data_IF_583729109421
#
_entry.id   IF_583729109421
#
_cell.length_a   1.000
_cell.length_b   1.000
_cell.length_c   1.000
_cell.angle_alpha   90.00
_cell.angle_beta   90.00
_cell.angle_gamma   90.00
#
_symmetry.space_group_name_H-M   'P 1'
#
loop_
_entity.id
_entity.type
_entity.pdbx_description
1 polymer ?
#
# COMPACT_ATOMS: atom_id res chain seq x y z
N UNK A 1 11.78 1.30 25.76
CA UNK A 1 10.48 0.72 25.51
C UNK A 1 10.26 0.76 24.12
N UNK A 2 10.40 -0.64 23.32
CA UNK A 2 10.28 -0.11 21.65
C UNK A 2 8.62 -0.84 21.39
N UNK A 3 7.46 -0.39 22.13
CA UNK A 3 6.45 -0.73 21.85
C UNK A 3 5.78 0.89 21.02
N UNK A 4 6.92 1.67 21.37
CA UNK A 4 6.70 3.05 20.33
C UNK A 4 7.25 3.58 20.16
N UNK A 5 7.85 4.28 18.85
CA UNK A 5 8.46 4.78 18.39
C UNK A 5 8.08 6.06 17.89
N UNK A 6 8.86 7.28 18.27
CA UNK A 6 8.47 8.59 17.98
C UNK A 6 8.49 8.72 16.70
N UNK A 7 8.08 9.67 16.01
CA UNK A 7 7.75 9.65 14.83
C UNK A 7 8.83 10.85 13.92
N UNK A 8 9.57 11.49 15.07
CA UNK A 8 10.66 11.51 14.22
C UNK A 8 11.92 10.28 14.20
N UNK A 9 11.32 9.56 14.47
CA UNK A 9 12.55 8.20 14.90
C UNK A 9 11.88 6.99 13.80
N UNK A 10 10.58 7.45 12.62
CA UNK A 10 10.15 6.71 11.98
C UNK A 10 10.67 6.91 10.54
N UNK A 11 11.54 5.91 10.07
CA UNK A 11 12.33 6.01 8.62
C UNK A 11 11.08 7.05 7.79
N UNK A 12 11.79 7.85 7.08
CA UNK A 12 10.70 8.16 6.00
C UNK A 12 11.61 8.13 4.77
N UNK A 13 10.78 7.15 4.16
CA UNK A 13 11.59 6.57 2.83
C UNK A 13 10.31 7.38 1.34
N UNK A 14 11.28 7.49 0.33
CA UNK A 14 11.05 7.76 -0.93
C UNK A 14 11.31 6.01 -1.90
N UNK A 15 10.11 6.00 -2.41
CA UNK A 15 9.76 5.00 -2.85
C UNK A 15 9.75 5.17 -4.18
N UNK A 16 10.30 5.22 -5.22
CA UNK A 16 10.66 5.17 -6.90
C UNK A 16 10.25 3.71 -7.38
N UNK A 17 8.92 3.53 -8.26
CA UNK A 17 8.17 2.34 -8.92
C UNK A 17 9.51 1.99 -9.91
N UNK A 18 9.95 1.15 -10.11
CA UNK A 18 10.73 0.43 -11.29
C UNK A 18 9.90 0.26 -12.58
N UNK A 19 10.17 0.42 -13.60
CA UNK A 19 8.98 0.26 -14.82
C UNK A 19 8.10 -1.47 -14.46
N UNK A 20 8.80 -2.00 -13.57
CA UNK A 20 8.08 -3.75 -13.64
C UNK A 20 6.77 -3.36 -12.43
N UNK A 21 7.29 -1.82 -11.71
CA UNK A 21 6.19 -1.75 -10.95
C UNK A 21 5.16 -0.97 -10.83
N UNK A 22 5.39 -0.18 -11.65
CA UNK A 22 4.51 1.02 -11.99
C UNK A 22 5.20 2.13 -12.18
N UNK A 23 4.14 2.92 -12.29
CA UNK A 23 4.93 4.77 -12.68
C UNK A 23 4.68 5.41 -11.15
N UNK A 24 5.77 6.46 -10.83
CA UNK A 24 6.01 7.36 -10.32
C UNK A 24 6.63 7.16 -8.64
N UNK A 25 6.27 7.52 -7.61
CA UNK A 25 6.71 7.39 -6.49
C UNK A 25 6.19 7.97 -5.03
N UNK A 26 6.03 7.12 -4.13
CA UNK A 26 5.24 7.58 -2.88
C UNK A 26 6.53 7.90 -1.76
N UNK A 27 5.91 8.51 -0.88
CA UNK A 27 7.01 8.63 0.27
C UNK A 27 5.80 7.59 2.05
N UNK A 28 7.07 7.07 2.33
CA UNK A 28 5.85 5.91 3.14
C UNK A 28 6.93 6.47 4.48
N UNK A 29 5.80 6.01 5.48
CA UNK A 29 6.37 5.75 7.00
C UNK A 29 5.43 4.85 7.31
N UNK A 30 6.48 3.37 7.39
CA UNK A 30 5.86 2.08 8.06
C UNK A 30 6.02 1.89 9.41
N UNK A 31 5.46 1.21 10.19
CA UNK A 31 5.99 0.49 11.62
C UNK A 31 5.18 -1.01 11.49
N UNK A 32 5.78 -1.81 12.18
CA UNK A 32 5.48 -3.44 12.60
C UNK A 32 5.46 -4.24 13.54
N UNK A 33 4.79 -4.91 13.89
CA UNK A 33 5.07 -5.76 14.68
C UNK A 33 5.08 -7.42 14.32
N UNK A 34 4.66 -8.54 15.16
CA UNK A 34 4.77 -9.50 15.17
C UNK A 34 3.38 -9.73 13.81
N UNK A 35 2.18 -9.90 13.88
CA UNK A 35 0.89 -9.86 13.30
C UNK A 35 0.54 -9.20 12.23
N UNK A 36 0.97 -7.82 12.24
CA UNK A 36 0.48 -6.96 11.33
C UNK A 36 1.53 -5.55 11.12
N UNK A 37 1.64 -4.98 9.87
CA UNK A 37 2.22 -3.41 10.10
C UNK A 37 0.97 -2.53 9.61
N UNK A 38 1.58 -1.24 9.65
CA UNK A 38 0.61 -0.09 9.19
C UNK A 38 1.98 0.45 8.58
N UNK A 39 0.90 1.50 7.27
CA UNK A 39 1.93 2.03 6.60
C UNK A 39 1.38 3.18 6.13
N UNK A 40 1.57 4.88 6.25
CA UNK A 40 1.15 6.18 5.93
C UNK A 40 1.86 6.81 4.12
N UNK A 41 1.06 6.33 3.81
CA UNK A 41 1.86 6.70 2.22
C UNK A 41 1.14 7.82 1.23
N UNK A 42 2.11 8.51 1.30
CA UNK A 42 1.96 9.76 0.01
C UNK A 42 1.86 9.50 -1.28
N UNK A 43 1.16 9.58 -2.30
CA UNK A 43 1.11 9.21 -3.88
C UNK A 43 0.48 10.22 -3.93
N UNK A 44 1.81 10.93 -5.15
CA UNK A 44 1.35 12.35 -5.56
C UNK A 44 0.31 11.84 -7.12
N UNK A 45 -0.29 12.84 -7.92
CA UNK A 45 -0.53 13.21 -9.14
C UNK A 45 0.08 11.61 -10.15
N UNK A 46 -0.46 10.95 -10.79
CA UNK A 46 0.41 10.48 -11.38
C UNK A 46 0.83 8.86 -11.07
N UNK A 47 1.01 8.66 -9.79
CA UNK A 47 1.10 7.57 -8.95
C UNK A 47 0.26 6.40 -9.75
N UNK A 48 1.12 5.16 -9.81
CA UNK A 48 0.09 4.21 -10.90
C UNK A 48 0.50 3.09 -11.00
N UNK A 49 0.28 1.94 -10.16
CA UNK A 49 0.98 0.94 -9.25
C UNK A 49 0.80 -0.52 -10.97
N UNK A 50 1.74 -1.14 -10.91
CA UNK A 50 1.33 -2.83 -11.47
C UNK A 50 0.14 -2.88 -10.98
N UNK A 51 -0.10 -4.53 -11.72
CA UNK A 51 -1.16 -5.17 -11.35
C UNK A 51 0.11 -6.05 -10.13
N UNK A 52 -0.66 -6.72 -8.54
CA UNK A 52 0.44 -7.12 -7.73
C UNK A 52 -1.09 -8.03 -6.97
N UNK A 53 -0.10 -9.05 -5.49
CA UNK A 53 -0.68 -9.38 -4.74
C UNK A 53 0.33 -10.29 -3.88
N UNK A 54 -0.43 -9.99 -2.84
CA UNK A 54 0.70 -10.25 -1.36
C UNK A 54 -0.17 -11.15 -0.85
N UNK A 55 0.35 -12.14 0.45
CA UNK A 55 -0.22 -12.94 1.51
C UNK A 55 -1.01 -12.21 2.40
N UNK A 56 -0.97 -10.86 2.52
CA UNK A 56 -1.47 -10.45 3.60
C UNK A 56 -3.04 -9.17 3.10
N UNK A 57 -4.04 -9.78 4.12
CA UNK A 57 -5.07 -8.76 4.16
C UNK A 57 -4.55 -7.53 4.15
N UNK A 58 -5.23 -6.43 3.67
CA UNK A 58 -5.23 -5.26 3.74
C UNK A 58 -6.08 -4.08 3.75
N UNK A 59 -6.18 -3.31 4.59
CA UNK A 59 -7.13 -2.28 4.26
C UNK A 59 -7.04 -1.15 4.29
N UNK A 60 -6.91 -0.34 3.73
CA UNK A 60 -7.07 1.26 3.39
C UNK A 60 -8.01 2.18 3.95
N UNK A 61 -7.03 3.14 4.63
CA UNK A 61 -8.07 4.64 5.16
C UNK A 61 -7.07 5.70 4.63
N UNK A 62 -8.17 6.06 3.69
CA UNK A 62 -7.76 7.67 2.92
C UNK A 62 -7.68 8.92 3.48
N UNK A 63 -6.64 9.51 4.24
CA UNK A 63 -6.86 10.16 5.18
C UNK A 63 -6.80 11.81 4.28
N UNK A 64 -6.20 12.21 2.72
CA UNK A 64 -6.14 13.14 1.98
C UNK A 64 -6.13 12.98 0.96
N UNK A 65 -7.18 13.76 0.26
CA UNK A 65 -7.47 13.65 -1.55
C UNK A 65 -8.22 12.28 -1.59
N UNK A 66 -8.06 11.56 -2.72
CA UNK A 66 -8.54 10.55 -3.66
C UNK A 66 -7.79 9.59 -4.38
N UNK A 67 -7.68 8.23 -4.33
CA UNK A 67 -6.87 7.65 -5.34
C UNK A 67 -7.95 6.82 -5.23
N UNK A 68 -7.89 5.66 -7.22
CA UNK A 68 -8.83 4.49 -7.09
C UNK A 68 -7.53 3.21 -6.94
N UNK A 69 -8.15 2.72 -6.32
CA UNK A 69 -7.88 1.39 -6.07
C UNK A 69 -8.83 0.16 -7.14
N UNK A 70 -8.13 -0.90 -7.27
CA UNK A 70 -8.59 -1.93 -8.26
C UNK A 70 -8.50 -3.54 -7.42
N UNK A 71 -9.20 -3.93 -7.54
CA UNK A 71 -9.26 -5.70 -7.02
C UNK A 71 -9.77 -6.09 -7.92
N UNK A 72 -8.96 -6.68 -8.51
CA UNK A 72 -9.58 -8.03 -9.94
C UNK A 72 -10.38 -7.22 -11.08
N UNK A 73 -11.26 -7.23 -11.19
CA UNK A 73 -12.11 -6.31 -12.47
C UNK A 73 -12.85 -5.25 -12.10
N UNK A 74 -12.60 -5.04 -10.58
CA UNK A 74 -13.33 -4.29 -10.29
C UNK A 74 -12.65 -2.61 -9.83
N UNK A 75 -13.29 -1.42 -9.57
CA UNK A 75 -12.14 -0.46 -9.74
C UNK A 75 -13.57 0.23 -8.50
N UNK A 76 -12.15 1.04 -7.47
CA UNK A 76 -13.14 1.80 -6.31
C UNK A 76 -12.70 3.14 -6.44
N UNK A 77 -13.22 4.38 -6.60
CA UNK A 77 -12.78 5.51 -5.98
C UNK A 77 -12.80 5.77 -4.84
N UNK A 78 -11.43 5.83 -3.99
CA UNK A 78 -11.73 6.13 -2.82
C UNK A 78 -11.34 8.02 -2.17
N UNK A 79 -12.13 8.17 -1.32
CA UNK A 79 -12.02 9.83 -0.95
C UNK A 79 -11.44 10.11 0.41
N UNK A 80 -11.28 10.82 1.08
CA UNK A 80 -10.84 11.30 2.36
C UNK A 80 -12.25 10.66 3.02
N UNK A 81 -11.74 9.98 4.33
CA UNK A 81 -12.53 9.52 4.95
C UNK A 81 -13.01 7.79 4.71
N UNK A 82 -12.82 7.42 3.57
CA UNK A 82 -13.28 6.16 2.67
C UNK A 82 -12.48 5.33 3.49
N UNK A 83 -13.00 4.29 3.67
CA UNK A 83 -12.03 2.56 4.06
C UNK A 83 -12.35 1.81 2.26
N UNK A 84 -11.49 0.97 2.78
CA UNK A 84 -11.54 -0.42 1.53
C UNK A 84 -10.68 -1.47 1.58
N UNK A 85 -11.26 -2.12 1.70
CA UNK A 85 -10.52 -3.79 2.17
C UNK A 85 -9.68 -4.33 0.47
N UNK A 86 -8.59 -4.80 0.23
CA UNK A 86 -8.38 -5.97 -0.49
C UNK A 86 -7.35 -7.23 0.59
N UNK A 87 -8.64 -8.44 -0.22
CA UNK A 87 -8.70 -9.51 0.48
C UNK A 87 -6.95 -10.17 0.30
N UNK A 88 -6.74 -10.95 0.74
CA UNK A 88 -5.67 -11.46 1.03
C UNK A 88 -5.38 -12.51 -0.58
N UNK A 89 -4.05 -12.50 -1.25
CA UNK A 89 -3.93 -13.43 -2.89
C UNK A 89 -4.71 -12.46 -3.66
N UNK A 90 -5.24 -11.27 -3.78
CA UNK A 90 -6.39 -10.81 -4.63
C UNK A 90 -5.27 -10.05 -5.33
N UNK A 91 -5.56 -10.21 -6.74
CA UNK A 91 -4.72 -8.91 -7.57
C UNK A 91 -5.46 -7.86 -7.38
N UNK A 92 -4.35 -6.56 -7.67
CA UNK A 92 -4.77 -5.77 -6.99
C UNK A 92 -3.71 -4.53 -7.30
N UNK A 93 -4.20 -3.01 -7.57
CA UNK A 93 -3.70 -1.77 -8.11
C UNK A 93 -4.02 -0.26 -7.65
N UNK A 94 -3.29 -0.15 -7.32
CA UNK A 94 -3.83 1.37 -7.30
C UNK A 94 -3.43 2.72 -7.77
N UNK A 95 -4.58 4.07 -8.37
CA UNK A 95 -3.43 4.97 -9.40
C UNK A 95 -4.60 6.20 -8.81
N UNK A 96 -3.46 7.19 -8.64
CA UNK A 96 -4.19 8.85 -8.35
C UNK A 96 -4.10 9.75 -9.57
N UNK A 97 -5.15 9.65 -10.07
CA UNK A 97 -5.53 10.43 -11.43
C UNK A 97 -5.95 11.66 -10.97
N UNK A 98 -5.79 11.99 -9.54
CA UNK A 98 -6.40 13.25 -8.88
C UNK A 98 -4.64 14.54 -9.75
N UNK A 99 -5.69 15.56 -9.56
CA UNK A 99 -4.51 16.75 -9.31
C UNK A 99 -3.62 16.81 -8.08
N UNK A 100 -4.04 16.52 -6.96
CA UNK A 100 -3.27 16.47 -6.01
C UNK A 100 -3.05 15.23 -5.06
N UNK A 101 -2.04 15.31 -4.19
CA UNK A 101 -1.53 14.25 -3.33
C UNK A 101 -2.63 13.19 -2.99
N UNK A 102 -2.69 12.24 -2.57
CA UNK A 102 -3.21 11.19 -1.73
C UNK A 102 -2.82 10.42 -0.81
N UNK A 103 -2.92 10.98 0.51
CA UNK A 103 -2.78 10.29 1.81
C UNK A 103 -3.31 9.07 2.24
N UNK A 104 -2.87 8.27 2.42
CA UNK A 104 -3.67 6.90 2.48
C UNK A 104 -2.49 6.20 4.19
N UNK A 105 -3.98 5.84 4.95
CA UNK A 105 -3.37 4.41 5.70
C UNK A 105 -3.53 3.00 5.09
N UNK A 106 -2.38 2.01 5.04
CA UNK A 106 -2.44 0.98 4.69
C UNK A 106 -2.20 -0.20 5.91
N UNK A 107 -2.80 -0.67 6.61
CA UNK A 107 -2.70 -2.18 7.67
C UNK A 107 -2.58 -3.07 6.49
N UNK A 108 -1.70 -4.21 7.02
CA UNK A 108 -1.00 -5.54 6.49
C UNK A 108 -1.25 -6.39 7.61
N UNK A 109 -2.05 -7.69 7.76
CA UNK A 109 -1.69 -8.84 8.31
C UNK A 109 -2.14 -9.93 7.28
N UNK A 110 -0.77 -10.91 7.26
CA UNK A 110 0.73 -10.73 8.33
C UNK A 110 1.22 -9.52 8.02
N UNK A 111 2.04 -9.03 8.46
CA UNK A 111 3.10 -7.85 7.92
C UNK A 111 3.82 -7.52 6.67
N UNK A 112 3.57 -7.16 5.97
CA UNK A 112 3.88 -6.87 4.77
C UNK A 112 5.69 -5.77 4.67
N UNK A 113 6.43 -7.10 5.20
CA UNK A 113 7.76 -6.47 5.67
C UNK A 113 9.31 -7.28 4.89
N UNK A 114 8.50 -8.33 4.13
CA UNK A 114 9.78 -8.72 3.48
C UNK A 114 10.44 -8.15 2.81
N UNK A 115 11.29 -8.91 2.25
CA UNK A 115 12.58 -8.30 1.08
C UNK A 115 13.14 -7.18 1.81
N UNK A 116 13.29 -5.80 1.05
CA UNK A 116 14.10 -4.49 1.39
C UNK A 116 12.81 -3.96 2.08
N UNK A 117 11.50 -4.00 2.25
CA UNK A 117 11.04 -3.32 2.95
C UNK A 117 11.34 -3.19 4.36
N UNK A 118 11.28 -3.85 5.01
CA UNK A 118 11.80 -4.10 6.67
C UNK A 118 13.08 -3.17 6.60
N UNK A 119 13.96 -2.80 6.25
CA UNK A 119 15.13 -1.60 5.86
C UNK A 119 14.71 -0.60 6.15
N UNK A 120 13.29 -0.13 5.87
CA UNK A 120 12.99 1.30 5.97
C UNK A 120 11.79 0.97 6.62
N UNK A 121 11.30 0.75 7.95
CA UNK A 121 10.02 -0.13 8.80
C UNK A 121 10.84 0.38 10.00
N UNK A 122 9.70 0.82 10.85
CA UNK A 122 10.32 1.17 12.18
C UNK A 122 9.61 -0.75 12.81
N UNK A 123 10.04 -1.52 13.79
CA UNK A 123 10.34 -2.10 14.27
C UNK A 123 9.64 -1.62 15.89
N UNK A 124 8.34 -2.53 16.20
CA UNK A 124 7.84 -2.40 17.82
C UNK A 124 7.84 -3.10 18.11
N UNK A 125 9.28 -3.57 19.15
CA UNK A 125 9.52 -4.57 19.75
C UNK A 125 10.47 -4.06 21.04
N UNK A 126 10.26 -4.80 22.39
CA UNK A 126 10.73 -4.58 23.62
C UNK A 126 12.01 -4.50 22.88
N UNK A 127 13.12 -3.74 24.12
CA UNK A 127 14.42 -4.04 23.98
C UNK A 127 15.06 -5.65 24.44
N UNK A 128 15.52 -6.38 23.16
CA UNK A 128 16.25 -7.66 23.63
C UNK A 128 14.86 -8.53 23.06
N UNK A 129 14.05 -8.18 22.65
CA UNK A 129 12.64 -9.13 22.15
C UNK A 129 13.18 -9.17 20.75
N UNK A 130 13.15 -10.46 20.50
CA UNK A 130 12.97 -10.92 18.94
C UNK A 130 12.03 -10.83 18.27
N UNK A 131 11.92 -10.07 16.98
CA UNK A 131 10.51 -10.62 16.25
C UNK A 131 10.87 -11.59 15.53
N UNK A 132 9.31 -12.18 15.82
CA UNK A 132 8.87 -13.70 15.28
C UNK A 132 7.18 -12.90 14.16
N UNK A 133 8.31 -12.69 13.43
CA UNK A 133 7.11 -12.40 11.88
C UNK A 133 6.22 -13.52 11.53
N UNK A 134 4.95 -13.37 11.86
CA UNK A 134 3.97 -14.05 11.14
C UNK A 134 3.84 -14.20 9.69
N UNK A 135 4.49 -14.84 8.64
CA UNK A 135 4.72 -14.57 7.34
C UNK A 135 4.64 -13.50 6.46
N UNK A 136 5.81 -12.81 6.96
CA UNK A 136 6.27 -11.63 6.27
C UNK A 136 6.28 -11.58 5.02
N UNK A 137 5.53 -11.09 4.16
CA UNK A 137 5.03 -10.67 2.73
C UNK A 137 5.62 -9.46 2.28
N UNK A 138 5.78 -9.84 0.64
CA UNK A 138 6.13 -9.27 0.17
C UNK A 138 5.24 -8.75 -1.48
N UNK A 139 5.53 -7.39 -2.05
CA UNK A 139 4.49 -7.59 -3.06
C UNK A 139 5.08 -8.90 -4.03
N UNK A 140 4.30 -9.16 -4.80
CA UNK A 140 4.42 -10.02 -6.43
C UNK A 140 3.52 -9.37 -7.49
N UNK A 141 5.04 -8.93 -8.60
CA UNK A 141 3.91 -8.52 -9.53
C UNK A 141 3.34 -9.70 -10.59
N UNK A 142 2.23 -9.28 -11.19
CA UNK A 142 1.68 -10.50 -11.82
C UNK A 142 1.15 -9.57 -13.70
N UNK A 143 1.29 -11.30 -13.89
CA UNK A 143 0.08 -10.03 -15.51
C UNK A 143 -1.07 -10.14 -15.16
N UNK A 144 -1.69 -9.44 -16.01
CA UNK A 144 -3.12 -9.11 -15.57
C UNK A 144 -3.56 -7.80 -16.29
N UNK A 145 -4.29 -7.68 -17.31
CA UNK A 145 -5.14 -7.38 -17.99
C UNK A 145 -5.80 -5.73 -16.76
N UNK A 146 -4.68 -5.08 -16.91
CA UNK A 146 -4.75 -3.73 -16.26
C UNK A 146 -5.34 -2.40 -17.06
N UNK A 147 -4.77 -2.95 -17.97
CA UNK A 147 -5.69 -2.00 -19.12
C UNK A 147 -7.03 -1.61 -19.79
N UNK A 148 -7.21 -3.32 -19.63
CA UNK A 148 -8.79 -3.46 -20.20
C UNK A 148 -9.48 -3.21 -18.50
N UNK A 149 -9.41 -3.47 -17.48
CA UNK A 149 -10.06 -3.26 -16.77
C UNK A 149 -9.92 -1.85 -16.42
N UNK A 150 -9.61 -1.24 -16.42
CA UNK A 150 -9.50 0.40 -16.28
C UNK A 150 -10.09 1.11 -16.87
N UNK A 151 -10.06 0.79 -18.41
CA UNK A 151 -10.84 1.31 -19.72
C UNK A 151 -12.16 0.88 -19.69
N UNK A 152 -12.78 -0.54 -18.63
CA UNK A 152 -14.05 -0.72 -18.49
C UNK A 152 -14.11 0.08 -17.55
N UNK A 153 -13.72 0.56 -16.21
CA UNK A 153 -14.37 0.82 -15.25
C UNK A 153 -14.48 2.52 -15.85
N UNK A 154 -13.52 2.96 -16.07
CA UNK A 154 -13.66 4.22 -16.53
C UNK A 154 -14.80 4.85 -17.73
N UNK A 155 -15.21 3.62 -18.51
CA UNK A 155 -16.21 3.83 -19.55
C UNK A 155 -17.52 4.17 -19.00
N UNK A 156 -17.33 3.61 -17.55
CA UNK A 156 -18.75 3.31 -17.06
C UNK A 156 -18.98 4.46 -16.29
N UNK A 157 -17.90 5.51 -16.14
CA UNK A 157 -18.70 6.84 -15.41
C UNK A 157 -19.05 7.89 -16.67
N UNK A 158 -19.20 7.30 -17.92
CA UNK A 158 -19.75 8.37 -18.90
C UNK A 158 -21.42 8.29 -18.67
N UNK A 159 -21.65 7.72 -18.26
CA UNK A 159 -23.02 7.19 -17.94
C UNK A 159 -23.97 8.61 -16.91
#
# INVERSE_FOLDING_TARGET
MGLRVKAENVPVKKVVLSAEQGQGAMVVRQGYGNESSLMVATRPPGYHTKPHMHISEQINHVLEGEIWFFVEDQGYLCKKGDFQRIPANKVHWAWNRSGADAVVVESHSPPLVGGEIIKGAAGLFDEGEAPKLRGPGENQFVAYDQEGVERKVFSGERN
#
